data_IF_538313388980
#
_entry.id   IF_538313388980
#
_cell.length_a   1.000
_cell.length_b   1.000
_cell.length_c   1.000
_cell.angle_alpha   90.00
_cell.angle_beta   90.00
_cell.angle_gamma   90.00
#
_symmetry.space_group_name_H-M   'P 1'
#
loop_
_entity.id
_entity.type
_entity.pdbx_description
1 polymer ?
#
# COMPACT_ATOMS: atom_id res chain seq x y z
N UNK A 1 6.78 -9.98 -21.40
CA UNK A 1 7.52 -9.24 -20.33
C UNK A 1 6.31 -8.85 -19.26
N UNK A 2 6.90 -9.99 -18.21
CA UNK A 2 5.44 -10.28 -17.19
C UNK A 2 6.40 -9.14 -15.83
N UNK A 3 6.05 -7.77 -15.64
CA UNK A 3 6.54 -7.48 -14.49
C UNK A 3 5.05 -7.27 -13.93
N UNK A 4 5.14 -8.55 -12.76
CA UNK A 4 4.45 -8.82 -11.54
C UNK A 4 5.24 -7.10 -10.48
N UNK A 5 4.25 -6.65 -10.12
CA UNK A 5 4.62 -5.95 -8.79
C UNK A 5 4.82 -6.61 -7.95
N UNK A 6 6.04 -6.28 -7.58
CA UNK A 6 7.06 -7.04 -5.69
C UNK A 6 5.64 -6.23 -4.83
N UNK A 7 5.73 -7.44 -4.00
CA UNK A 7 4.96 -6.70 -2.54
C UNK A 7 5.43 -5.82 -1.90
N UNK A 8 4.76 -4.86 -1.71
CA UNK A 8 5.12 -3.66 -1.25
C UNK A 8 5.73 -4.17 0.50
N UNK A 9 7.15 -3.93 1.02
CA UNK A 9 7.68 -4.01 1.93
C UNK A 9 7.59 -3.37 3.22
N UNK A 10 7.35 -3.09 4.27
CA UNK A 10 7.59 -2.06 5.19
C UNK A 10 8.99 -1.37 5.52
N UNK A 11 10.20 -2.36 5.34
CA UNK A 11 11.32 -1.77 5.97
C UNK A 11 11.79 -1.04 4.49
N UNK A 12 11.61 -1.60 3.34
CA UNK A 12 11.75 -0.20 2.16
C UNK A 12 11.00 0.68 2.28
N UNK A 13 9.65 0.61 2.56
CA UNK A 13 9.23 1.62 2.80
C UNK A 13 9.82 3.11 3.64
N UNK A 14 10.52 2.47 4.99
CA UNK A 14 10.60 3.00 6.05
C UNK A 14 12.30 3.63 5.35
N UNK A 15 12.26 3.19 4.78
CA UNK A 15 14.13 3.86 3.63
C UNK A 15 13.55 5.19 2.76
N UNK A 16 12.27 4.75 2.06
CA UNK A 16 11.94 5.97 1.25
C UNK A 16 11.29 7.24 1.56
N UNK A 17 10.84 6.96 2.99
CA UNK A 17 10.17 8.23 3.82
C UNK A 17 10.55 8.42 5.31
N UNK A 18 11.78 8.53 5.34
CA UNK A 18 12.74 8.91 6.94
C UNK A 18 11.82 10.12 7.29
N UNK A 19 11.95 9.60 9.04
CA UNK A 19 10.50 10.68 10.19
C UNK A 19 9.40 10.68 9.44
N UNK A 20 8.62 9.93 9.09
CA UNK A 20 7.10 9.20 9.32
C UNK A 20 7.44 8.13 9.81
N UNK A 21 6.46 7.97 11.42
CA UNK A 21 6.26 6.96 11.93
C UNK A 21 5.90 5.59 11.39
N UNK A 22 4.91 5.74 10.26
CA UNK A 22 4.34 4.55 9.49
C UNK A 22 4.22 4.65 8.02
N UNK A 23 5.71 4.93 7.68
CA UNK A 23 5.26 4.94 5.83
C UNK A 23 4.23 4.50 5.09
N UNK A 24 3.87 4.79 4.08
CA UNK A 24 2.84 4.52 2.99
C UNK A 24 3.73 3.24 2.47
N UNK A 25 2.38 2.28 2.29
CA UNK A 25 3.07 1.49 1.21
C UNK A 25 3.09 2.00 -0.15
N UNK A 26 3.13 2.93 -0.54
CA UNK A 26 3.50 3.19 -2.69
C UNK A 26 4.49 3.03 -3.27
N UNK A 27 4.49 2.69 -3.91
CA UNK A 27 5.66 2.06 -4.86
C UNK A 27 6.08 3.19 -5.59
N UNK A 28 5.18 3.88 -6.04
CA UNK A 28 5.23 4.78 -6.69
C UNK A 28 4.51 4.02 -8.64
N UNK A 29 3.64 3.40 -8.51
CA UNK A 29 3.01 2.69 -9.19
C UNK A 29 1.68 2.89 -9.20
N UNK A 30 1.17 3.74 -10.21
CA UNK A 30 -0.64 3.94 -9.85
C UNK A 30 -0.94 3.20 -10.72
N UNK A 31 -1.41 2.06 -10.29
CA UNK A 31 -2.37 1.39 -11.16
C UNK A 31 -3.80 1.05 -10.73
N UNK A 32 -5.01 1.39 -10.72
CA UNK A 32 -5.69 0.97 -10.03
C UNK A 32 -6.55 0.00 -11.19
N UNK A 33 -7.00 -1.41 -10.04
CA UNK A 33 -8.35 -2.02 -10.99
C UNK A 33 -9.01 -1.73 -10.87
N UNK A 34 -10.04 -1.27 -11.78
CA UNK A 34 -11.16 -1.15 -11.90
C UNK A 34 -12.25 -1.74 -11.03
N UNK A 35 -12.43 -3.19 -11.36
CA UNK A 35 -13.28 -4.38 -10.89
C UNK A 35 -13.33 -3.70 -9.12
N UNK A 36 -12.22 -4.03 -8.95
CA UNK A 36 -11.80 -4.13 -7.22
C UNK A 36 -11.53 -2.99 -6.46
N UNK A 37 -11.24 -1.88 -7.60
CA UNK A 37 -10.79 -0.01 -6.77
C UNK A 37 -9.23 -0.14 -5.64
N UNK A 38 -8.64 -1.08 -6.60
CA UNK A 38 -7.06 -1.50 -5.67
C UNK A 38 -6.14 -1.20 -6.62
N UNK A 39 -5.08 -0.61 -5.55
CA UNK A 39 -3.93 -0.65 -6.19
C UNK A 39 -3.20 -1.82 -6.89
N UNK A 40 -3.20 -1.70 -7.78
CA UNK A 40 -2.05 -3.22 -8.14
C UNK A 40 -0.51 -3.06 -7.64
N UNK A 41 0.01 -2.36 -7.35
CA UNK A 41 1.35 -1.81 -6.79
C UNK A 41 1.10 -1.79 -5.65
N UNK A 42 0.70 -0.96 -4.63
CA UNK A 42 1.10 -0.68 -3.12
C UNK A 42 -0.46 -1.78 -2.63
N UNK A 43 -1.61 -2.27 -3.22
CA UNK A 43 -2.39 -3.30 -3.00
C UNK A 43 -3.01 -2.50 -1.72
N UNK A 44 -3.19 -1.06 -1.56
CA UNK A 44 -4.34 -0.40 -0.93
C UNK A 44 -5.56 -0.44 -1.94
N UNK A 45 -6.91 -0.19 -1.22
CA UNK A 45 -7.91 0.58 -2.14
C UNK A 45 -7.75 1.87 -2.28
N UNK A 46 -9.00 2.45 -2.75
CA UNK A 46 -9.07 3.70 -3.30
C UNK A 46 -9.06 4.67 -1.90
N UNK A 47 -10.36 4.04 -1.07
CA UNK A 47 -10.41 4.52 0.46
C UNK A 47 -9.23 4.72 0.98
N UNK A 48 -8.66 3.16 1.26
CA UNK A 48 -7.53 3.35 2.41
C UNK A 48 -6.29 4.39 1.86
N UNK A 49 -6.61 5.21 0.35
CA UNK A 49 -5.75 5.58 -0.21
C UNK A 49 -5.98 7.34 -0.07
N UNK A 50 -6.99 7.62 0.36
CA UNK A 50 -7.82 9.01 0.34
C UNK A 50 -7.83 8.75 1.67
N UNK A 51 -7.93 8.12 2.62
CA UNK A 51 -8.33 8.18 3.83
C UNK A 51 -6.69 8.09 4.94
N UNK A 52 -5.61 7.82 3.86
CA UNK A 52 -4.18 7.80 4.35
C UNK A 52 -3.64 8.65 5.53
N UNK A 53 -4.00 10.09 5.18
CA UNK A 53 -3.26 10.81 5.76
C UNK A 53 -4.46 11.58 7.24
N UNK A 54 -5.36 11.07 7.10
CA UNK A 54 -6.03 11.14 8.15
C UNK A 54 -5.85 9.58 8.89
N UNK A 55 -5.61 8.69 9.17
CA UNK A 55 -5.13 7.34 9.70
C UNK A 55 -3.86 7.87 10.72
N UNK A 56 -4.86 7.71 12.23
CA UNK A 56 -3.49 7.16 12.35
C UNK A 56 -2.46 5.91 12.80
N UNK A 57 -1.41 6.00 13.33
CA UNK A 57 -0.34 4.85 13.52
C UNK A 57 -0.58 3.59 13.56
N UNK A 58 -1.54 3.57 14.68
CA UNK A 58 -2.37 2.20 14.97
C UNK A 58 -2.99 1.85 13.31
N UNK A 59 -3.83 2.66 13.05
CA UNK A 59 -4.69 2.34 11.72
C UNK A 59 -3.89 2.28 10.59
N UNK A 60 -2.50 3.07 10.39
CA UNK A 60 -2.05 2.44 9.52
C UNK A 60 -1.08 1.23 10.12
N UNK A 61 -0.17 0.43 10.92
CA UNK A 61 -0.09 -0.63 11.06
C UNK A 61 -1.17 -2.03 10.70
N UNK A 62 -2.14 -1.02 10.70
CA UNK A 62 -3.63 -2.43 10.96
C UNK A 62 -3.25 -2.58 8.98
N UNK A 63 -3.77 -1.47 8.27
CA UNK A 63 -3.34 -1.63 6.81
C UNK A 63 -1.81 -2.59 6.64
N UNK A 64 -0.53 -2.09 7.11
CA UNK A 64 -0.14 -2.84 6.52
C UNK A 64 0.22 -4.66 6.90
N UNK A 65 -0.40 -4.69 7.97
CA UNK A 65 -0.85 -5.99 8.69
C UNK A 65 -1.66 -6.76 7.49
N UNK A 66 -2.79 -6.07 6.88
CA UNK A 66 -3.27 -6.37 5.90
C UNK A 66 -2.94 -6.81 4.43
N UNK A 67 -1.77 -5.49 4.08
CA UNK A 67 -1.44 -5.56 2.59
C UNK A 67 -0.16 -6.98 2.70
N UNK A 68 -0.24 -7.68 4.01
CA UNK A 68 0.89 -9.03 4.20
C UNK A 68 0.65 -10.01 3.75
N UNK A 69 -1.34 -9.71 4.10
CA UNK A 69 -2.33 -11.37 3.82
C UNK A 69 -3.31 -10.77 2.75
N UNK A 70 -3.38 -9.61 1.95
CA UNK A 70 -4.18 -9.76 1.07
C UNK A 70 -3.51 -10.12 -0.57
N UNK A 71 -4.01 -11.18 -1.18
CA UNK A 71 -3.99 -11.28 -2.19
C UNK A 71 -4.15 -9.75 -3.68
N UNK A 72 -3.41 -9.63 -4.69
CA UNK A 72 -4.13 -8.65 -5.81
C UNK A 72 -5.10 -9.82 -6.54
N UNK A 73 -6.67 -9.35 -6.24
CA UNK A 73 -7.65 -10.07 -7.27
C UNK A 73 -7.19 -9.92 -8.93
N UNK A 74 -6.88 -11.09 -9.16
CA UNK A 74 -6.44 -11.11 -11.29
C UNK A 74 -7.18 -10.57 -11.94
#
# INVERSE_FOLDING_TARGET
MSQTPERPNLARARLRQPGVAVPSPCINVCRLDERSLMCVGCRRTLDEIGAWSRLDDAAKLAVWAQLETREVPA
#
